data_IF_663369576047
#
_entry.id   IF_663369576047
#
_cell.length_a   1.000
_cell.length_b   1.000
_cell.length_c   1.000
_cell.angle_alpha   90.00
_cell.angle_beta   90.00
_cell.angle_gamma   90.00
#
_symmetry.space_group_name_H-M   'P 1'
#
loop_
_entity.id
_entity.type
_entity.pdbx_description
1 polymer ?
#
# COMPACT_ATOMS: atom_id res chain seq x y z
N UNK A 1 21.70 -35.88 33.12
CA UNK A 1 21.23 -34.84 33.25
C UNK A 1 20.84 -34.08 32.48
N UNK A 2 19.83 -33.96 31.60
CA UNK A 2 19.57 -33.13 30.38
C UNK A 2 18.70 -32.51 30.61
N UNK A 3 19.22 -31.05 31.26
CA UNK A 3 17.92 -30.04 31.65
C UNK A 3 17.73 -29.64 30.05
N UNK A 4 16.45 -29.95 29.46
CA UNK A 4 15.74 -29.49 28.09
C UNK A 4 15.37 -28.00 28.91
N UNK A 5 16.25 -27.26 28.21
CA UNK A 5 15.57 -25.52 27.99
C UNK A 5 14.09 -25.59 27.21
N UNK A 6 13.00 -25.76 27.66
CA UNK A 6 11.82 -25.51 27.65
C UNK A 6 12.01 -24.12 27.16
N UNK A 7 12.24 -23.71 25.74
CA UNK A 7 12.10 -22.53 24.99
C UNK A 7 9.87 -22.63 25.03
N UNK A 8 9.97 -21.52 25.98
CA UNK A 8 8.42 -21.27 26.07
C UNK A 8 8.16 -20.49 24.42
N UNK A 9 7.29 -21.61 23.87
CA UNK A 9 7.06 -20.41 22.53
C UNK A 9 6.14 -19.92 22.79
N UNK A 10 5.55 -17.82 23.12
CA UNK A 10 4.73 -17.41 23.38
C UNK A 10 3.41 -17.66 23.10
N UNK A 11 2.48 -17.69 23.78
CA UNK A 11 1.16 -17.87 23.05
C UNK A 11 0.73 -17.35 21.93
N UNK A 12 -0.42 -17.78 20.91
CA UNK A 12 -0.62 -16.96 19.92
C UNK A 12 -1.11 -15.29 19.94
N UNK A 13 -1.47 -15.54 20.78
CA UNK A 13 -2.41 -13.75 21.66
C UNK A 13 -1.04 -13.11 21.73
N UNK A 14 -0.05 -13.53 22.41
CA UNK A 14 1.61 -12.80 22.67
C UNK A 14 2.20 -12.58 21.34
N UNK A 15 2.41 -13.44 20.29
CA UNK A 15 2.60 -13.25 18.73
C UNK A 15 2.32 -12.32 18.41
N UNK A 16 0.93 -12.44 17.91
CA UNK A 16 0.01 -11.36 17.58
C UNK A 16 0.03 -9.95 18.05
N UNK A 17 -0.10 -9.69 19.52
CA UNK A 17 0.10 -8.50 19.72
C UNK A 17 1.44 -8.26 19.12
N UNK A 18 2.96 -8.77 19.32
CA UNK A 18 4.18 -8.18 19.24
C UNK A 18 4.09 -7.82 17.47
N UNK A 19 3.29 -8.79 16.62
CA UNK A 19 3.55 -8.74 15.72
C UNK A 19 2.43 -7.24 15.09
N UNK A 20 1.72 -7.01 15.66
CA UNK A 20 0.72 -5.67 15.46
C UNK A 20 1.44 -4.66 16.08
N UNK A 21 2.22 -4.77 16.84
CA UNK A 21 2.71 -3.55 17.65
C UNK A 21 3.96 -3.08 16.97
N UNK A 22 4.86 -4.18 16.43
CA UNK A 22 6.36 -4.08 15.90
C UNK A 22 5.71 -3.36 14.00
N UNK A 23 4.35 -4.22 13.30
CA UNK A 23 3.66 -3.22 12.10
C UNK A 23 3.23 -1.60 12.49
N UNK A 24 2.81 -1.11 13.80
CA UNK A 24 2.22 -0.29 13.83
C UNK A 24 3.47 0.63 14.03
N UNK A 25 4.12 0.00 14.90
CA UNK A 25 5.69 1.23 15.17
C UNK A 25 6.57 0.95 13.46
N UNK A 26 6.77 0.18 13.28
CA UNK A 26 7.18 0.17 11.97
C UNK A 26 6.93 0.74 10.97
N UNK A 27 5.27 1.13 10.95
CA UNK A 27 4.59 2.11 9.57
C UNK A 27 4.80 3.54 10.28
N UNK A 28 4.37 3.29 11.43
CA UNK A 28 4.34 4.82 12.34
C UNK A 28 5.25 5.71 12.06
N UNK A 29 7.20 5.03 11.96
CA UNK A 29 8.21 5.50 11.77
C UNK A 29 8.43 5.68 10.27
N UNK A 30 8.13 4.96 9.77
CA UNK A 30 8.28 5.20 8.36
C UNK A 30 7.60 6.30 7.52
N UNK A 31 6.10 6.24 7.89
CA UNK A 31 5.04 7.42 7.52
C UNK A 31 5.24 9.03 7.98
N UNK A 32 6.16 8.92 8.97
CA UNK A 32 6.65 10.09 9.66
C UNK A 32 7.33 11.13 8.57
N UNK A 33 7.88 10.69 7.45
CA UNK A 33 8.53 11.34 6.96
C UNK A 33 7.67 11.54 5.32
N UNK A 34 6.80 10.71 5.22
CA UNK A 34 5.72 10.88 4.30
C UNK A 34 5.71 11.72 3.57
N UNK A 35 4.51 12.84 3.72
CA UNK A 35 4.35 14.46 3.46
C UNK A 35 5.51 15.20 3.94
N UNK A 36 6.75 15.13 4.45
CA UNK A 36 7.93 16.12 4.74
C UNK A 36 8.77 15.90 3.56
N UNK A 37 9.06 14.89 2.50
CA UNK A 37 10.16 14.42 1.86
C UNK A 37 9.83 15.19 0.41
N UNK A 38 8.47 15.33 0.04
CA UNK A 38 8.25 16.49 -1.16
C UNK A 38 9.09 17.93 -0.79
N UNK A 39 8.08 18.35 0.26
CA UNK A 39 8.60 18.95 0.89
C UNK A 39 9.84 19.49 0.92
N UNK A 40 10.65 18.98 1.94
CA UNK A 40 12.31 18.69 1.82
C UNK A 40 13.00 19.25 0.45
N UNK A 41 12.84 17.97 -0.61
CA UNK A 41 13.37 17.66 -1.62
C UNK A 41 13.53 19.03 -2.36
N UNK A 42 11.95 20.08 -2.42
CA UNK A 42 11.97 21.22 -2.61
C UNK A 42 12.72 22.17 -2.06
N UNK A 43 12.91 22.55 -0.77
CA UNK A 43 13.73 23.22 -0.15
C UNK A 43 15.11 22.90 -0.77
N UNK A 44 15.70 22.10 -1.00
CA UNK A 44 16.79 21.82 -1.42
C UNK A 44 17.25 21.81 -2.99
N UNK A 45 16.18 22.45 -3.25
CA UNK A 45 15.67 23.13 -4.98
C UNK A 45 15.48 22.10 -5.86
N UNK A 46 14.46 20.65 -5.57
CA UNK A 46 14.06 19.61 -6.41
C UNK A 46 12.70 20.82 -7.13
N UNK A 47 12.76 20.43 -8.22
CA UNK A 47 11.60 20.52 -9.22
C UNK A 47 10.58 19.46 -9.14
N UNK A 48 9.58 19.36 -9.82
CA UNK A 48 8.11 18.35 -9.48
C UNK A 48 8.49 17.24 -10.39
N UNK A 49 9.83 17.13 -11.33
CA UNK A 49 9.78 16.09 -11.95
C UNK A 49 10.88 14.81 -10.96
N UNK A 50 11.32 15.80 -10.68
CA UNK A 50 12.88 15.52 -9.34
C UNK A 50 12.03 14.80 -8.22
N UNK A 51 10.97 15.51 -7.47
CA UNK A 51 10.15 15.04 -6.37
C UNK A 51 9.38 13.76 -7.11
N UNK A 52 8.75 13.90 -8.51
CA UNK A 52 8.55 12.87 -8.66
C UNK A 52 9.10 11.17 -8.98
N UNK A 53 10.54 11.61 -9.60
CA UNK A 53 11.48 10.50 -9.47
C UNK A 53 11.91 10.42 -7.96
N UNK A 54 11.99 11.15 -6.82
CA UNK A 54 12.07 10.32 -5.77
C UNK A 54 11.11 9.48 -5.39
N UNK A 55 9.94 9.70 -5.47
CA UNK A 55 8.89 8.82 -5.00
C UNK A 55 8.74 7.67 -5.99
N UNK A 56 8.84 8.14 -7.03
CA UNK A 56 8.67 6.69 -8.07
C UNK A 56 9.72 5.76 -7.81
N UNK A 57 10.80 6.41 -7.38
CA UNK A 57 12.41 5.17 -7.13
C UNK A 57 11.97 4.11 -6.30
N UNK A 58 11.54 4.63 -4.78
CA UNK A 58 11.37 3.61 -4.12
C UNK A 58 10.04 2.58 -4.36
N UNK A 59 9.17 3.22 -4.79
CA UNK A 59 8.16 2.38 -5.36
C UNK A 59 8.12 1.72 -6.33
N UNK A 60 8.90 1.75 -6.89
CA UNK A 60 9.71 0.64 -8.11
C UNK A 60 10.38 -0.67 -7.35
N UNK A 61 11.27 -0.24 -6.91
CA UNK A 61 11.84 -1.09 -6.35
C UNK A 61 11.17 -1.97 -5.04
N UNK A 62 10.35 -1.37 -4.43
CA UNK A 62 9.32 -2.52 -3.52
C UNK A 62 8.29 -3.17 -4.27
N UNK A 63 7.45 -2.65 -5.77
CA UNK A 63 6.96 -3.53 -6.50
C UNK A 63 8.08 -4.61 -6.87
N UNK A 64 9.19 -3.95 -7.16
CA UNK A 64 10.18 -5.48 -8.24
C UNK A 64 10.35 -6.31 -6.74
N UNK A 65 10.90 -5.79 -6.03
CA UNK A 65 11.56 -6.76 -5.05
C UNK A 65 10.61 -7.70 -4.00
N UNK A 66 9.54 -7.09 -3.96
CA UNK A 66 8.53 -7.79 -3.06
C UNK A 66 7.90 -8.82 -2.97
N UNK A 67 8.02 -9.61 -4.35
CA UNK A 67 8.04 -11.15 -4.53
C UNK A 67 9.30 -11.91 -4.70
N UNK A 68 10.21 -11.34 -4.66
CA UNK A 68 11.72 -12.16 -4.58
C UNK A 68 11.71 -11.95 -2.99
N UNK A 69 11.89 -11.09 -2.61
CA UNK A 69 11.95 -10.77 -1.25
C UNK A 69 11.27 -11.72 -0.28
N UNK A 70 9.73 -11.60 -0.65
CA UNK A 70 8.91 -12.78 0.19
C UNK A 70 9.35 -14.23 -0.11
N UNK A 71 9.70 -14.78 -1.11
CA UNK A 71 9.93 -16.02 -1.22
C UNK A 71 11.36 -16.41 -0.63
N UNK A 72 12.24 -14.94 -0.50
CA UNK A 72 13.60 -15.41 0.34
C UNK A 72 13.44 -15.17 1.55
N UNK A 73 13.03 -14.97 2.06
CA UNK A 73 11.76 -14.82 3.45
C UNK A 73 11.91 -16.16 3.79
N UNK A 74 11.00 -16.89 3.07
CA UNK A 74 10.71 -18.28 3.11
C UNK A 74 11.91 -19.52 3.68
N UNK A 75 13.32 -18.78 3.42
CA UNK A 75 14.70 -19.74 3.01
C UNK A 75 15.38 -19.13 3.79
N UNK A 76 15.62 -17.84 4.11
CA UNK A 76 16.51 -17.45 4.84
C UNK A 76 16.22 -16.86 6.74
N UNK A 77 14.57 -17.42 6.70
CA UNK A 77 14.07 -16.84 7.73
C UNK A 77 13.50 -15.91 7.75
N UNK A 78 11.97 -15.67 8.07
CA UNK A 78 11.19 -14.32 8.31
C UNK A 78 12.02 -13.42 9.46
N UNK A 79 12.39 -13.67 10.32
CA UNK A 79 12.94 -12.83 11.59
C UNK A 79 14.08 -11.89 10.15
N UNK A 80 14.89 -12.36 10.18
CA UNK A 80 16.09 -12.19 9.01
C UNK A 80 15.89 -10.79 8.22
N UNK A 81 14.48 -11.56 7.33
CA UNK A 81 14.33 -9.70 6.41
C UNK A 81 13.11 -8.61 7.45
N UNK A 82 12.57 -9.10 8.09
CA UNK A 82 12.22 -8.26 8.92
C UNK A 82 13.45 -7.45 9.62
N UNK A 83 13.92 -8.06 10.43
CA UNK A 83 15.27 -7.15 10.81
C UNK A 83 15.67 -5.78 9.53
N UNK A 84 16.42 -6.65 8.46
CA UNK A 84 16.90 -6.10 7.57
C UNK A 84 16.25 -5.14 7.02
N UNK A 85 14.71 -5.36 6.60
CA UNK A 85 13.76 -4.35 6.12
C UNK A 85 14.24 -2.65 7.13
N UNK A 86 14.01 -3.14 8.62
CA UNK A 86 13.49 -2.15 9.41
C UNK A 86 14.92 -1.37 9.52
N UNK A 87 16.34 -2.11 9.26
CA UNK A 87 17.49 -1.49 9.61
C UNK A 87 17.70 -0.87 8.43
N UNK A 88 17.52 -1.37 7.39
CA UNK A 88 17.52 -0.48 5.65
C UNK A 88 16.84 0.81 5.72
N UNK A 89 15.63 0.28 6.40
CA UNK A 89 14.58 1.48 6.26
C UNK A 89 14.77 2.73 7.56
N UNK A 90 15.75 2.69 8.63
CA UNK A 90 15.89 3.40 9.96
C UNK A 90 17.20 4.12 9.32
N UNK A 91 18.18 3.20 8.88
CA UNK A 91 19.47 4.02 8.02
C UNK A 91 19.30 4.69 6.74
N UNK A 92 18.15 4.50 5.59
CA UNK A 92 17.82 5.40 5.04
C UNK A 92 16.94 7.20 5.45
N UNK A 93 15.80 6.92 6.71
CA UNK A 93 15.77 7.81 7.22
C UNK A 93 17.02 8.51 8.27
N UNK A 94 17.84 8.21 8.68
CA UNK A 94 19.25 9.08 8.47
C UNK A 94 19.82 9.17 7.77
N UNK A 95 20.28 8.78 6.82
CA UNK A 95 20.61 9.53 5.35
C UNK A 95 20.14 10.41 4.78
N UNK A 96 18.93 10.38 5.12
CA UNK A 96 18.18 11.95 4.49
C UNK A 96 18.42 13.10 5.27
N UNK A 97 18.84 12.81 6.47
CA UNK A 97 19.09 14.57 7.15
C UNK A 97 20.54 14.50 6.41
N UNK A 98 21.22 14.10 5.92
CA UNK A 98 22.04 14.34 5.56
C UNK A 98 22.31 15.27 3.79
N UNK A 99 21.64 14.15 3.38
CA UNK A 99 21.36 14.96 1.61
C UNK A 99 21.22 16.07 1.51
N UNK A 100 21.95 16.69 0.43
CA UNK A 100 21.73 18.25 0.11
C UNK A 100 21.35 18.45 -1.45
N UNK A 101 21.36 17.27 -2.34
CA UNK A 101 20.54 16.89 -3.51
C UNK A 101 19.43 15.90 -3.60
N UNK A 102 18.64 16.71 -4.79
CA UNK A 102 17.68 15.03 -5.07
C UNK A 102 18.15 14.17 -5.83
N UNK A 103 19.20 13.79 -6.10
CA UNK A 103 19.95 13.15 -6.83
C UNK A 103 20.09 12.46 -5.64
N UNK A 104 20.82 12.55 -4.75
CA UNK A 104 21.39 11.66 -3.41
C UNK A 104 19.86 11.13 -2.69
N UNK A 105 18.60 11.89 -2.84
CA UNK A 105 17.56 11.39 -2.35
C UNK A 105 16.91 10.27 -3.07
N UNK A 106 16.63 10.54 -4.43
CA UNK A 106 16.59 9.42 -4.96
C UNK A 106 17.02 8.36 -4.97
N UNK A 107 18.67 8.07 -4.82
CA UNK A 107 19.59 6.88 -4.67
C UNK A 107 19.05 6.12 -2.94
N UNK A 108 18.47 7.23 -2.04
CA UNK A 108 18.70 6.89 -0.96
C UNK A 108 17.07 6.30 -0.98
N UNK A 109 15.97 6.87 -1.67
CA UNK A 109 14.57 6.13 -1.84
C UNK A 109 14.79 5.18 -2.85
N UNK A 110 15.84 4.71 -3.58
CA UNK A 110 16.28 3.01 -4.09
C UNK A 110 16.29 2.11 -2.91
N UNK A 111 17.42 2.62 -2.28
CA UNK A 111 17.65 1.82 -0.57
C UNK A 111 16.49 1.70 0.23
N UNK A 112 16.02 2.72 0.24
CA UNK A 112 14.34 2.80 1.33
C UNK A 112 13.20 1.71 0.88
N UNK A 113 13.32 1.34 -1.20
CA UNK A 113 12.26 0.69 -1.63
C UNK A 113 12.68 -0.88 -1.36
N UNK A 114 13.86 -0.87 -1.01
CA UNK A 114 14.77 -2.88 -0.67
C UNK A 114 14.21 -2.74 0.72
N UNK A 115 14.16 -2.12 1.61
CA UNK A 115 13.84 -1.79 2.99
C UNK A 115 12.33 -2.34 3.37
N UNK A 116 11.36 -1.72 2.67
CA UNK A 116 9.96 -1.99 2.07
C UNK A 116 9.44 -3.37 1.71
N UNK A 117 10.16 -3.58 0.94
CA UNK A 117 10.04 -5.03 0.07
C UNK A 117 10.30 -5.88 0.92
N UNK A 118 11.28 -5.88 1.97
CA UNK A 118 11.84 -6.74 2.64
C UNK A 118 10.85 -6.93 4.16
N UNK A 119 10.36 -5.98 4.52
CA UNK A 119 9.62 -5.95 5.38
C UNK A 119 8.16 -6.12 5.43
N UNK A 120 7.24 -5.07 4.43
CA UNK A 120 6.30 -5.29 4.75
C UNK A 120 5.63 -6.88 4.34
N UNK A 121 5.76 -7.56 3.27
CA UNK A 121 5.47 -8.88 2.92
C UNK A 121 5.75 -10.16 3.42
N UNK A 122 6.68 -10.10 4.13
CA UNK A 122 7.52 -10.77 5.56
C UNK A 122 6.45 -10.46 6.35
N UNK A 123 5.99 -9.55 7.50
CA UNK A 123 5.22 -9.68 8.56
C UNK A 123 4.09 -10.05 8.10
N UNK A 124 3.65 -9.74 6.73
CA UNK A 124 2.40 -10.26 6.49
C UNK A 124 2.17 -12.18 6.80
N UNK A 125 3.10 -12.37 5.85
CA UNK A 125 3.43 -13.68 5.93
C UNK A 125 3.67 -14.33 7.83
N UNK A 126 4.25 -13.47 8.17
CA UNK A 126 4.84 -14.12 9.68
C UNK A 126 3.62 -14.62 10.57
N UNK A 127 2.87 -13.16 10.05
CA UNK A 127 1.29 -13.25 10.95
C UNK A 127 0.22 -14.53 10.56
N UNK A 128 0.38 -14.77 9.15
CA UNK A 128 -0.03 -15.91 8.63
C UNK A 128 0.67 -17.45 9.28
N UNK A 129 1.32 -17.58 9.21
CA UNK A 129 2.47 -18.71 9.58
C UNK A 129 2.30 -19.18 11.31
N UNK A 130 1.75 -18.15 12.04
CA UNK A 130 1.60 -18.74 13.23
C UNK A 130 -0.04 -18.66 13.30
N UNK A 131 -0.71 -17.93 12.90
CA UNK A 131 -2.70 -18.16 12.89
C UNK A 131 -3.65 -19.07 13.07
N UNK A 132 -3.99 -19.87 13.87
CA UNK A 132 -4.55 -20.57 13.40
C UNK A 132 -5.59 -20.43 11.99
N UNK A 133 -5.61 -21.55 10.93
CA UNK A 133 -6.61 -21.17 10.42
C UNK A 133 -7.77 -21.23 10.57
N UNK A 134 -8.34 -21.08 12.19
CA UNK A 134 -10.08 -20.58 12.09
C UNK A 134 -10.09 -19.22 12.74
N UNK A 135 -8.68 -18.91 12.90
CA UNK A 135 -8.60 -17.26 13.44
C UNK A 135 -7.40 -16.09 12.11
N UNK A 136 -7.29 -17.07 10.91
CA UNK A 136 -6.80 -16.30 9.94
C UNK A 136 -7.03 -15.00 9.97
N UNK A 137 -8.07 -14.52 9.43
CA UNK A 137 -8.96 -13.48 9.75
C UNK A 137 -9.58 -12.61 10.29
N UNK A 138 -9.16 -12.85 11.81
CA UNK A 138 -9.14 -11.87 12.79
C UNK A 138 -7.50 -11.18 13.41
N UNK A 139 -6.90 -12.83 12.53
CA UNK A 139 -5.21 -11.90 13.33
C UNK A 139 -5.12 -10.69 11.59
N UNK A 140 -5.61 -10.98 10.54
CA UNK A 140 -5.46 -10.07 9.53
C UNK A 140 -6.14 -8.94 9.75
N UNK A 141 -7.07 -8.96 10.32
CA UNK A 141 -7.88 -7.88 10.97
C UNK A 141 -7.01 -6.56 11.94
N UNK A 142 -6.56 -7.62 13.34
CA UNK A 142 -5.94 -6.84 13.56
C UNK A 142 -3.99 -5.92 12.91
N UNK A 143 -3.46 -6.95 12.14
CA UNK A 143 -2.29 -6.03 11.53
C UNK A 143 -2.83 -5.31 10.56
N UNK A 144 -4.02 -5.49 9.81
CA UNK A 144 -4.76 -4.68 8.84
C UNK A 144 -4.40 -3.23 9.70
N UNK A 145 -5.45 -3.09 10.97
CA UNK A 145 -5.95 -2.00 11.58
C UNK A 145 -4.33 -1.57 12.31
N UNK A 146 -3.26 -2.30 12.76
CA UNK A 146 -2.31 -1.67 12.95
C UNK A 146 -0.86 -1.11 11.75
N UNK A 147 -1.16 -1.42 10.30
CA UNK A 147 -0.73 -0.41 9.49
C UNK A 147 -1.50 0.52 9.37
N UNK A 148 -2.82 0.76 9.01
CA UNK A 148 -3.61 1.60 8.77
C UNK A 148 -3.61 2.73 10.22
N UNK A 149 -3.10 2.02 11.17
CA UNK A 149 -3.26 3.47 12.57
C UNK A 149 -1.42 3.81 12.39
N UNK A 150 -0.36 2.99 12.04
CA UNK A 150 0.86 3.51 12.00
C UNK A 150 0.87 4.58 10.82
N UNK A 151 0.21 4.18 9.61
CA UNK A 151 -0.17 4.72 8.60
C UNK A 151 -0.71 6.46 8.93
N UNK A 152 -1.65 6.08 9.58
CA UNK A 152 -2.52 7.57 9.78
C UNK A 152 -1.80 8.54 10.96
N UNK A 153 -1.15 8.04 12.11
CA UNK A 153 -0.50 8.72 13.01
C UNK A 153 1.25 9.24 12.95
N UNK A 154 1.78 8.41 11.66
CA UNK A 154 2.76 8.57 11.48
C UNK A 154 3.33 10.44 11.10
N UNK A 155 2.38 10.89 9.47
CA UNK A 155 2.25 11.70 8.81
C UNK A 155 1.75 12.70 9.67
N UNK A 156 0.88 12.70 10.67
CA UNK A 156 0.59 13.45 11.63
C UNK A 156 1.76 14.17 12.38
N UNK A 157 2.13 13.27 13.27
CA UNK A 157 3.20 13.30 13.97
C UNK A 157 4.75 13.78 13.64
N UNK A 158 4.80 13.13 11.81
CA UNK A 158 6.02 14.02 11.00
C UNK A 158 5.77 15.44 10.79
N UNK A 159 4.07 15.77 10.20
CA UNK A 159 4.15 16.92 10.23
C UNK A 159 4.31 17.92 11.26
N UNK A 160 3.90 17.34 12.39
CA UNK A 160 4.02 18.28 13.44
C UNK A 160 5.37 18.76 14.02
N UNK A 161 6.22 17.61 14.22
CA UNK A 161 8.30 17.56 14.01
C UNK A 161 8.36 18.77 13.08
N UNK A 162 8.07 18.86 11.73
CA UNK A 162 8.63 19.61 10.83
C UNK A 162 8.38 20.63 10.95
N UNK A 163 7.04 21.21 11.45
CA UNK A 163 6.49 22.63 11.67
C UNK A 163 7.43 23.13 13.05
N UNK A 164 7.81 22.21 13.73
CA UNK A 164 8.63 23.02 15.30
C UNK A 164 10.30 23.14 15.26
N UNK A 165 10.64 22.14 14.15
CA UNK A 165 11.39 21.95 14.74
C UNK A 165 12.42 21.74 12.74
N UNK A 166 11.78 22.02 12.47
CA UNK A 166 11.88 21.42 10.56
C UNK A 166 12.12 19.81 10.31
N UNK A 167 12.81 20.07 8.83
CA UNK A 167 12.71 18.91 8.13
C UNK A 167 13.74 17.78 8.90
N UNK A 168 14.61 18.44 8.64
CA UNK A 168 15.86 17.30 9.37
C UNK A 168 15.43 16.48 10.94
N UNK A 169 15.11 17.13 11.80
CA UNK A 169 14.77 16.39 13.10
C UNK A 169 13.54 15.11 12.67
N UNK A 170 12.74 14.87 11.81
CA UNK A 170 11.75 14.44 11.49
C UNK A 170 12.49 13.47 10.91
N UNK A 171 13.57 13.24 10.00
CA UNK A 171 14.17 12.22 9.73
C UNK A 171 15.18 11.12 10.47
N UNK A 172 15.47 12.31 11.69
CA UNK A 172 16.85 11.85 12.47
C UNK A 172 15.23 11.05 13.90
N UNK A 173 14.15 11.67 14.06
CA UNK A 173 13.19 11.06 14.93
C UNK A 173 12.87 9.23 14.29
N UNK A 174 12.37 9.41 12.80
CA UNK A 174 11.82 8.56 12.03
C UNK A 174 13.25 7.34 11.88
N UNK A 175 14.05 7.46 11.92
CA UNK A 175 15.40 7.12 11.83
C UNK A 175 15.32 6.05 13.14
N UNK A 176 15.61 7.13 14.28
CA UNK A 176 15.84 6.49 15.73
C UNK A 176 14.67 5.82 16.18
N UNK A 177 13.25 6.06 15.80
CA UNK A 177 12.15 5.12 16.19
C UNK A 177 12.45 3.83 15.73
N UNK A 178 12.60 3.79 14.76
CA UNK A 178 12.65 2.60 13.70
C UNK A 178 13.73 1.75 14.31
N UNK A 179 14.80 2.29 14.00
CA UNK A 179 16.21 1.79 15.08
C UNK A 179 15.93 0.72 16.59
N UNK A 180 14.73 1.62 17.22
CA UNK A 180 14.41 0.97 18.32
C UNK A 180 13.63 -0.39 18.41
N UNK A 181 12.53 0.14 17.12
CA UNK A 181 11.61 -0.94 16.86
C UNK A 181 12.47 -2.05 16.55
N UNK A 182 13.66 -2.34 15.48
CA UNK A 182 14.41 -3.00 14.82
C UNK A 182 14.92 -3.85 16.25
N UNK A 183 15.36 -3.12 17.61
CA UNK A 183 15.66 -3.96 18.07
C UNK A 183 14.79 -4.78 18.98
N UNK A 184 13.65 -4.10 19.51
CA UNK A 184 12.68 -4.66 19.99
C UNK A 184 12.06 -6.10 19.13
N UNK A 185 12.05 -6.20 18.01
CA UNK A 185 12.09 -7.47 16.88
C UNK A 185 13.48 -8.22 17.09
N UNK A 186 14.84 -7.48 17.57
CA UNK A 186 15.77 -8.16 17.43
C UNK A 186 15.57 -9.14 19.24
N UNK A 187 15.20 -8.77 20.34
CA UNK A 187 15.09 -9.73 21.23
C UNK A 187 13.60 -10.09 21.58
N UNK A 188 12.53 -9.58 21.21
CA UNK A 188 11.44 -10.26 21.53
C UNK A 188 10.47 -11.02 20.77
N UNK A 189 11.19 -11.34 19.07
CA UNK A 189 10.75 -11.91 18.20
C UNK A 189 11.21 -13.24 18.53
N UNK A 190 10.61 -14.26 18.43
CA UNK A 190 10.90 -16.03 18.23
C UNK A 190 11.93 -16.12 17.23
N UNK A 191 13.26 -16.89 16.89
CA UNK A 191 13.84 -17.23 16.03
C UNK A 191 13.74 -18.73 15.39
N UNK A 192 12.60 -19.62 16.09
CA UNK A 192 12.59 -20.56 15.66
C UNK A 192 10.83 -20.64 15.41
N UNK A 193 10.48 -19.60 14.41
CA UNK A 193 9.18 -19.50 13.74
C UNK A 193 9.74 -20.76 12.67
N UNK A 194 9.86 -21.95 12.71
CA UNK A 194 9.80 -22.90 11.14
C UNK A 194 8.43 -22.85 10.87
N UNK A 195 8.01 -22.82 9.88
CA UNK A 195 6.62 -22.83 9.31
C UNK A 195 7.20 -24.02 8.09
N UNK A 196 6.82 -25.26 8.42
CA UNK A 196 6.46 -26.25 7.76
C UNK A 196 5.89 -25.68 6.18
N UNK A 197 6.32 -25.25 4.87
CA UNK A 197 5.72 -24.79 3.91
C UNK A 197 5.13 -25.81 3.08
N UNK A 198 4.06 -26.34 3.19
CA UNK A 198 3.60 -27.71 2.78
C UNK A 198 3.93 -27.47 1.22
N UNK A 199 4.66 -27.78 0.68
CA UNK A 199 5.03 -28.40 -0.61
C UNK A 199 3.55 -29.18 -1.61
N UNK A 200 2.57 -28.24 -1.46
CA UNK A 200 1.49 -29.02 -2.68
C UNK A 200 2.16 -28.73 -4.04
N UNK A 201 1.88 -29.59 -4.87
CA UNK A 201 2.71 -30.20 -6.09
C UNK A 201 2.79 -28.55 -6.82
N UNK A 202 3.11 -27.90 -7.13
CA UNK A 202 3.14 -26.67 -7.54
C UNK A 202 3.35 -26.97 -8.99
N UNK A 203 1.87 -26.69 -10.19
CA UNK A 203 2.26 -26.34 -11.65
C UNK A 203 2.77 -25.16 -11.56
N UNK A 204 3.73 -25.86 -12.84
CA UNK A 204 4.97 -24.82 -13.87
C UNK A 204 4.40 -23.24 -13.52
N UNK A 205 5.16 -22.60 -12.84
CA UNK A 205 4.38 -21.04 -12.55
C UNK A 205 4.08 -20.40 -13.96
N UNK A 206 5.17 -20.56 -14.97
CA UNK A 206 4.30 -20.12 -16.27
C UNK A 206 3.40 -20.50 -16.84
N UNK A 207 2.85 -21.75 -16.79
CA UNK A 207 1.40 -21.62 -17.14
C UNK A 207 0.65 -21.07 -15.84
N UNK A 208 1.10 -21.12 -14.69
CA UNK A 208 -0.35 -20.60 -14.00
C UNK A 208 -0.03 -19.04 -14.34
N UNK A 209 1.05 -18.10 -14.79
CA UNK A 209 0.71 -16.79 -15.33
C UNK A 209 0.65 -16.94 -16.79
N UNK A 210 0.46 -18.00 -17.57
CA UNK A 210 -0.26 -17.80 -18.98
C UNK A 210 -2.10 -17.88 -18.62
N UNK A 211 -2.15 -18.37 -17.71
CA UNK A 211 -3.72 -18.77 -17.57
C UNK A 211 -4.24 -17.59 -16.96
N UNK A 212 -3.69 -17.01 -16.19
CA UNK A 212 -4.07 -15.42 -15.25
C UNK A 212 -3.78 -14.27 -16.40
N UNK A 213 -3.01 -14.49 -17.43
CA UNK A 213 -2.54 -13.36 -18.22
C UNK A 213 -3.90 -13.49 -19.06
N UNK A 214 -4.54 -14.55 -19.10
CA UNK A 214 -6.11 -15.10 -20.14
C UNK A 214 -7.15 -14.38 -19.35
N UNK A 215 -7.38 -14.16 -18.20
CA UNK A 215 -8.47 -13.74 -17.07
C UNK A 215 -8.94 -12.74 -16.88
N UNK A 216 -10.05 -12.25 -18.31
CA UNK A 216 -9.88 -11.05 -18.37
C UNK A 216 -10.98 -10.63 -17.16
N UNK A 217 -11.81 -10.85 -16.40
CA UNK A 217 -11.89 -10.38 -15.22
C UNK A 217 -10.95 -10.03 -14.09
N UNK A 218 -10.07 -11.09 -14.07
CA UNK A 218 -8.56 -10.72 -12.94
C UNK A 218 -7.78 -9.09 -13.77
N UNK A 219 -7.75 -9.51 -15.21
CA UNK A 219 -7.03 -8.46 -15.93
C UNK A 219 -7.58 -6.85 -14.93
N UNK A 220 -9.08 -7.19 -15.34
CA UNK A 220 -9.89 -5.95 -15.33
C UNK A 220 -9.43 -5.29 -13.20
N UNK A 221 -9.54 -6.61 -13.15
CA UNK A 221 -9.12 -6.06 -11.71
C UNK A 221 -7.85 -5.45 -11.07
N UNK A 222 -6.82 -6.03 -12.15
CA UNK A 222 -5.67 -5.47 -12.10
C UNK A 222 -5.30 -4.01 -12.47
N UNK A 223 -6.09 -3.63 -14.00
CA UNK A 223 -6.19 -2.19 -14.55
C UNK A 223 -6.83 -1.22 -13.29
N UNK A 224 -7.85 -2.17 -13.20
CA UNK A 224 -9.01 -0.88 -11.91
C UNK A 224 -8.13 -0.18 -11.06
N UNK A 225 -7.00 -0.99 -10.12
CA UNK A 225 -6.43 -1.33 -9.14
C UNK A 225 -4.96 0.00 -9.62
N UNK A 226 -4.17 -0.04 -10.98
CA UNK A 226 -3.64 0.56 -11.28
C UNK A 226 -3.81 1.93 -11.36
N UNK A 227 -5.25 1.94 -11.73
CA UNK A 227 -6.00 3.48 -12.16
C UNK A 227 -6.21 4.01 -10.89
N UNK A 228 -6.66 3.29 -9.84
CA UNK A 228 -7.50 3.76 -8.42
C UNK A 228 -5.45 4.03 -8.11
N UNK A 229 -4.84 3.34 -7.83
CA UNK A 229 -3.68 3.78 -7.38
C UNK A 229 -2.45 4.82 -8.08
N UNK A 230 -3.22 5.34 -9.52
CA UNK A 230 -2.83 6.43 -9.84
C UNK A 230 -3.25 7.74 -9.20
N UNK A 231 -4.18 7.34 -8.72
CA UNK A 231 -4.47 8.49 -7.78
C UNK A 231 -4.29 8.52 -6.24
N UNK A 232 -3.96 7.22 -5.72
CA UNK A 232 -2.90 7.47 -4.83
C UNK A 232 -1.41 8.31 -5.06
N UNK A 233 -1.01 7.78 -5.73
CA UNK A 233 0.12 8.23 -6.14
C UNK A 233 0.16 9.58 -6.35
N UNK A 234 -0.19 10.55 -6.70
CA UNK A 234 -0.43 11.85 -7.08
C UNK A 234 -1.15 12.72 -5.94
N UNK A 235 -1.60 11.92 -4.71
CA UNK A 235 -2.09 11.75 -3.67
C UNK A 235 -0.81 12.26 -2.44
N UNK A 236 0.30 11.02 -2.81
CA UNK A 236 1.05 10.60 -1.51
C UNK A 236 1.96 11.56 -2.21
N UNK A 237 2.85 12.36 -3.56
CA UNK A 237 3.66 12.97 -3.86
C UNK A 237 3.83 14.15 -3.81
N UNK A 238 2.33 14.69 -4.36
CA UNK A 238 2.24 15.89 -4.92
C UNK A 238 0.75 16.69 -4.39
N UNK A 239 -0.21 16.26 -3.49
CA UNK A 239 -0.48 17.21 -2.51
C UNK A 239 0.09 17.66 -1.28
N UNK A 240 1.51 17.44 -1.01
CA UNK A 240 1.92 18.19 0.10
C UNK A 240 2.68 19.69 -0.36
N UNK A 241 3.40 19.54 -1.32
CA UNK A 241 3.56 20.11 -2.55
C UNK A 241 2.88 21.13 -2.71
N UNK A 242 1.85 20.95 -3.80
CA UNK A 242 0.22 21.91 -3.66
C UNK A 242 -0.18 22.27 -2.98
N UNK A 243 -0.73 21.92 -1.61
CA UNK A 243 -1.17 22.38 -0.30
C UNK A 243 0.07 23.37 0.16
N UNK A 244 1.01 23.24 0.23
CA UNK A 244 2.14 24.14 0.90
C UNK A 244 2.11 25.13 -0.04
N UNK A 245 1.98 25.08 -1.39
CA UNK A 245 1.52 26.37 -2.22
C UNK A 245 0.77 27.33 -2.03
N UNK A 246 -0.47 26.45 -2.21
CA UNK A 246 -1.50 27.16 -0.93
C UNK A 246 -1.29 27.85 0.52
N UNK A 247 -0.10 27.87 0.91
CA UNK A 247 0.04 28.33 2.32
C UNK A 247 -0.69 27.39 3.30
N UNK A 248 -0.63 26.10 3.11
CA UNK A 248 -0.73 25.21 4.31
C UNK A 248 0.31 25.04 5.04
N UNK A 249 0.04 24.49 6.10
CA UNK A 249 1.12 24.41 7.10
C UNK A 249 1.64 23.23 7.14
N UNK A 250 3.13 22.70 7.03
CA UNK A 250 3.53 21.31 7.31
C UNK A 250 2.96 20.27 8.57
N UNK A 251 2.65 20.91 9.40
CA UNK A 251 1.74 20.26 10.59
C UNK A 251 0.18 19.97 9.64
N UNK A 252 -0.10 21.03 9.51
CA UNK A 252 -1.38 20.65 8.93
C UNK A 252 -1.81 20.34 7.45
N UNK A 253 -0.75 19.66 6.86
CA UNK A 253 -0.61 18.46 5.58
C UNK A 253 -0.30 17.22 6.13
N UNK A 254 0.58 17.12 7.71
CA UNK A 254 0.48 15.71 8.42
C UNK A 254 -0.71 15.30 8.82
N UNK A 255 -1.78 15.98 9.14
CA UNK A 255 -3.59 16.21 9.04
C UNK A 255 -4.28 15.41 7.78
N UNK A 256 -3.87 16.21 6.61
CA UNK A 256 -4.73 15.88 5.81
C UNK A 256 -4.29 14.24 5.40
N UNK A 257 -3.24 13.95 5.80
CA UNK A 257 -2.58 12.88 5.34
C UNK A 257 -3.01 11.56 6.61
N UNK A 258 -2.99 12.08 7.71
CA UNK A 258 -3.99 11.60 8.78
C UNK A 258 -4.91 11.14 8.82
N UNK A 259 -5.98 12.04 7.90
CA UNK A 259 -7.17 11.91 7.63
C UNK A 259 -7.57 11.00 6.80
N UNK A 260 -7.09 10.89 5.54
CA UNK A 260 -7.17 10.04 5.00
C UNK A 260 -7.17 8.38 4.66
N UNK A 261 -5.71 8.46 5.99
CA UNK A 261 -5.80 7.19 6.17
C UNK A 261 -6.31 6.72 7.17
N UNK A 262 -6.96 7.47 8.57
CA UNK A 262 -7.64 7.06 8.80
C UNK A 262 -9.23 6.57 8.98
N UNK A 263 -9.84 7.71 7.66
CA UNK A 263 -10.77 6.84 6.84
C UNK A 263 -10.90 5.84 6.08
N UNK A 264 -9.79 6.31 5.36
CA UNK A 264 -9.66 4.65 4.56
C UNK A 264 -9.40 3.48 5.65
N UNK A 265 -9.05 3.24 7.09
CA UNK A 265 -9.28 2.35 7.45
C UNK A 265 -10.40 2.14 8.23
N UNK A 266 -11.26 2.73 8.86
CA UNK A 266 -12.27 3.10 9.45
C UNK A 266 -13.69 2.61 8.18
N UNK A 267 -13.65 2.95 6.96
CA UNK A 267 -14.63 2.69 5.97
C UNK A 267 -14.63 1.39 5.57
N UNK A 268 -13.06 0.25 5.80
CA UNK A 268 -13.12 -0.78 5.43
C UNK A 268 -14.32 -1.99 5.91
N UNK A 269 -14.27 -1.47 7.38
CA UNK A 269 -15.37 -2.55 8.13
C UNK A 269 -16.65 -2.77 7.63
N UNK A 270 -17.23 -1.15 7.31
CA UNK A 270 -18.38 -1.23 6.65
C UNK A 270 -18.70 -1.53 5.34
N UNK A 271 -17.69 -1.37 4.83
CA UNK A 271 -18.11 -1.22 2.94
C UNK A 271 -17.47 -3.39 2.89
N UNK A 272 -16.23 -3.50 3.75
CA UNK A 272 -16.57 -5.29 3.93
C UNK A 272 -17.79 -5.93 4.17
N UNK A 273 -18.42 -5.45 5.34
CA UNK A 273 -19.55 -6.08 5.59
C UNK A 273 -20.49 -5.99 4.05
N UNK A 274 -20.84 -4.79 3.97
CA UNK A 274 -21.80 -4.63 2.76
C UNK A 274 -21.14 -4.82 1.45
N UNK A 275 -19.86 -5.36 0.78
CA UNK A 275 -19.43 -6.23 -0.30
C UNK A 275 -20.10 -7.53 0.37
N UNK A 276 -20.17 -8.17 1.19
CA UNK A 276 -20.71 -9.76 1.58
C UNK A 276 -22.24 -9.66 1.73
N UNK A 277 -22.69 -8.15 1.44
CA UNK A 277 -24.44 -8.62 1.52
C UNK A 277 -24.68 -7.79 0.25
N UNK A 278 -24.13 -7.74 -0.55
CA UNK A 278 -24.18 -6.98 -1.90
C UNK A 278 -24.01 -8.20 -3.34
N UNK A 279 -24.91 -8.24 -4.10
CA UNK A 279 -24.66 -9.92 -5.06
C UNK A 279 -24.19 -8.55 -6.14
N UNK A 280 -23.74 -7.98 -6.23
CA UNK A 280 -22.25 -7.20 -7.30
C UNK A 280 -21.93 -6.20 -6.44
N UNK A 281 -20.98 -6.83 -6.00
CA UNK A 281 -19.48 -6.11 -5.64
C UNK A 281 -18.93 -5.52 -6.67
N UNK A 282 -18.78 -5.84 -7.64
CA UNK A 282 -18.26 -4.60 -8.73
C UNK A 282 -18.61 -3.44 -8.81
N UNK A 283 -20.10 -3.18 -8.17
CA UNK A 283 -20.74 -1.49 -8.40
C UNK A 283 -20.01 -0.86 -6.87
N UNK A 284 -19.63 -1.46 -5.90
CA UNK A 284 -18.78 -0.69 -4.91
C UNK A 284 -17.39 -0.73 -5.42
N UNK A 285 -16.66 -1.51 -6.21
CA UNK A 285 -15.83 -0.75 -6.69
C UNK A 285 -15.81 0.51 -7.93
N UNK A 286 -17.12 0.17 -8.47
CA UNK A 286 -16.99 1.24 -9.53
C UNK A 286 -17.48 3.21 -8.44
N UNK A 287 -18.44 3.05 -7.51
CA UNK A 287 -18.82 4.10 -6.92
C UNK A 287 -17.43 4.38 -5.95
N UNK A 288 -16.69 3.65 -5.48
CA UNK A 288 -15.52 3.96 -4.55
C UNK A 288 -14.58 4.47 -5.41
N UNK A 289 -14.25 3.74 -6.63
CA UNK A 289 -13.57 4.86 -7.35
C UNK A 289 -14.05 6.09 -8.02
N UNK A 290 -15.35 6.47 -8.83
CA UNK A 290 -15.90 7.53 -8.82
C UNK A 290 -15.66 8.77 -7.63
N UNK A 291 -15.53 8.04 -6.39
CA UNK A 291 -15.86 9.00 -5.28
C UNK A 291 -14.14 9.56 -5.26
N UNK A 292 -13.20 8.63 -5.50
CA UNK A 292 -11.82 8.73 -5.08
C UNK A 292 -11.53 9.75 -6.75
N UNK A 293 -11.70 9.67 -7.84
CA UNK A 293 -11.57 10.44 -8.82
C UNK A 293 -12.38 11.82 -8.40
N UNK A 294 -13.44 12.07 -8.17
CA UNK A 294 -14.28 12.81 -7.99
C UNK A 294 -13.02 14.17 -6.25
N UNK A 295 -12.45 13.25 -5.29
CA UNK A 295 -11.90 13.76 -4.45
C UNK A 295 -10.44 14.07 -5.33
N UNK A 296 -9.90 13.93 -5.77
CA UNK A 296 -8.34 13.73 -6.41
C UNK A 296 -8.66 15.16 -7.79
N UNK A 297 -10.04 15.12 -8.22
CA UNK A 297 -9.84 16.54 -8.74
C UNK A 297 -10.36 17.86 -7.90
N UNK A 298 -11.29 17.18 -7.08
CA UNK A 298 -11.53 18.44 -5.84
C UNK A 298 -10.00 19.15 -5.00
N UNK A 299 -8.95 18.26 -4.87
CA UNK A 299 -7.56 18.33 -4.56
C UNK A 299 -6.68 19.54 -5.55
N UNK A 300 -6.95 19.39 -6.73
CA UNK A 300 -6.82 20.38 -7.66
C UNK A 300 -7.19 21.61 -7.31
N UNK A 301 -8.37 22.33 -6.88
CA UNK A 301 -9.47 23.15 -6.62
C UNK A 301 -9.44 23.45 -5.47
N UNK A 302 -8.88 23.39 -4.53
CA UNK A 302 -8.37 23.37 -2.93
C UNK A 302 -7.80 24.00 -2.75
N UNK A 303 -8.13 25.24 -2.04
CA UNK A 303 -7.11 26.67 -1.23
C UNK A 303 -7.09 26.81 -0.14
N UNK A 304 -7.87 26.23 0.99
CA UNK A 304 -7.58 25.83 2.21
C UNK A 304 -7.83 24.89 3.05
N UNK A 305 -7.29 24.57 4.17
CA UNK A 305 -7.25 23.34 4.76
C UNK A 305 -8.75 22.14 4.78
N UNK A 306 -9.60 23.03 5.44
CA UNK A 306 -10.71 22.69 5.26
C UNK A 306 -11.47 21.75 4.10
N UNK A 307 -11.07 22.43 2.92
CA UNK A 307 -11.14 21.40 1.32
C UNK A 307 -10.39 20.64 1.40
N UNK A 308 -8.98 20.39 1.92
CA UNK A 308 -7.62 19.49 1.31
C UNK A 308 -8.26 18.72 2.71
N UNK A 309 -8.64 18.50 3.58
CA UNK A 309 -9.28 17.93 4.30
C UNK A 309 -10.53 17.43 4.38
N UNK A 310 -11.57 17.79 3.98
CA UNK A 310 -13.06 17.56 3.02
C UNK A 310 -12.45 15.95 2.00
N UNK A 311 -11.65 16.45 0.88
CA UNK A 311 -11.30 15.66 -0.41
C UNK A 311 -10.17 14.43 0.49
N UNK A 312 -9.76 14.74 1.35
CA UNK A 312 -8.88 13.29 2.30
C UNK A 312 -9.55 12.51 2.63
N UNK A 313 -10.59 13.01 4.03
CA UNK A 313 -11.55 11.99 4.02
C UNK A 313 -12.22 11.25 3.00
N UNK A 314 -12.90 12.19 1.75
CA UNK A 314 -13.92 11.66 1.06
C UNK A 314 -12.92 10.42 0.07
N UNK A 315 -11.63 10.72 -0.29
CA UNK A 315 -10.38 10.24 -0.82
C UNK A 315 -10.55 8.97 -0.22
N UNK A 316 -10.40 8.79 1.18
CA UNK A 316 -9.74 7.53 2.49
C UNK A 316 -11.56 6.53 2.03
N UNK A 317 -11.92 7.22 2.54
CA UNK A 317 -13.49 6.03 2.72
C UNK A 317 -14.21 5.80 0.96
N UNK A 318 -13.32 6.68 0.34
CA UNK A 318 -13.88 6.01 -1.80
C UNK A 318 -12.41 4.78 -1.72
N UNK A 319 -11.58 4.69 -1.82
CA UNK A 319 -10.57 4.08 -1.28
C UNK A 319 -10.44 2.62 -0.32
N UNK A 320 -11.17 2.90 0.87
CA UNK A 320 -11.57 1.92 1.75
C UNK A 320 -12.33 1.15 0.82
N UNK A 321 -13.57 1.52 0.09
CA UNK A 321 -15.17 0.92 -0.12
C UNK A 321 -14.46 0.28 -1.73
N UNK A 322 -13.66 0.77 -2.35
CA UNK A 322 -12.81 -0.09 -3.61
C UNK A 322 -12.11 -0.76 -3.34
N UNK A 323 -11.11 -0.64 -2.82
CA UNK A 323 -9.81 -1.36 -2.29
C UNK A 323 -10.35 -2.67 -1.78
N UNK A 324 -11.54 -2.78 -0.59
CA UNK A 324 -12.16 -3.66 0.00
C UNK A 324 -12.75 -4.73 -1.09
N UNK A 325 -13.29 -4.09 -1.78
CA UNK A 325 -14.07 -4.87 -2.93
C UNK A 325 -13.52 -5.64 -4.01
N UNK A 326 -12.60 -5.03 -4.61
CA UNK A 326 -11.62 -5.17 -5.51
C UNK A 326 -10.87 -6.77 -4.68
N UNK A 327 -10.24 -6.43 -3.80
CA UNK A 327 -9.90 -7.30 -3.01
C UNK A 327 -10.28 -8.73 -2.65
N UNK A 328 -11.62 -8.48 -2.50
CA UNK A 328 -12.82 -9.64 -2.07
C UNK A 328 -13.15 -10.15 -3.64
N UNK A 329 -13.46 -9.72 -4.73
CA UNK A 329 -13.37 -10.12 -6.09
C UNK A 329 -12.35 -11.19 -6.87
N UNK A 330 -10.91 -10.16 -6.35
CA UNK A 330 -9.64 -11.58 -7.11
C UNK A 330 -10.01 -12.72 -6.69
N UNK A 331 -9.87 -13.30 -5.29
CA UNK A 331 -10.07 -14.81 -5.12
C UNK A 331 -11.00 -15.20 -5.81
N UNK A 332 -12.49 -14.76 -6.36
CA UNK A 332 -13.71 -15.27 -6.91
C UNK A 332 -13.41 -15.27 -8.42
N UNK A 333 -12.45 -14.36 -8.69
CA UNK A 333 -12.39 -14.84 -10.12
C UNK A 333 -11.18 -15.78 -10.70
N UNK A 334 -10.41 -16.32 -9.47
CA UNK A 334 -9.21 -17.16 -10.06
C UNK A 334 -9.66 -18.63 -9.15
N UNK A 335 -8.68 -19.78 -9.53
CA UNK A 335 -8.51 -20.85 -8.68
C UNK A 335 -8.04 -20.91 -7.58
N UNK A 336 -8.10 -21.59 -6.67
CA UNK A 336 -7.51 -21.75 -5.33
C UNK A 336 -6.35 -21.77 -5.55
N UNK A 337 -5.59 -22.61 -6.45
CA UNK A 337 -4.00 -22.78 -6.74
C UNK A 337 -3.39 -21.41 -7.15
N UNK A 338 -4.12 -20.66 -7.42
CA UNK A 338 -3.97 -19.30 -8.65
C UNK A 338 -3.77 -18.45 -7.50
N UNK A 339 -4.66 -18.01 -6.51
CA UNK A 339 -5.18 -16.69 -5.76
C UNK A 339 -4.01 -16.07 -4.95
N UNK A 340 -2.57 -16.76 -4.69
CA UNK A 340 -1.41 -16.35 -4.35
C UNK A 340 -0.79 -15.40 -5.29
N UNK A 341 -0.57 -15.72 -6.61
CA UNK A 341 0.16 -15.18 -7.45
C UNK A 341 -1.07 -13.71 -8.15
N UNK A 342 -2.05 -14.03 -8.23
CA UNK A 342 -3.44 -13.06 -8.45
C UNK A 342 -3.19 -11.72 -7.38
N UNK A 343 -2.96 -12.61 -6.46
CA UNK A 343 -2.35 -11.33 -5.36
C UNK A 343 -1.30 -10.50 -5.40
N UNK A 344 -0.50 -11.48 -5.52
CA UNK A 344 0.93 -11.06 -6.45
C UNK A 344 1.11 -9.57 -7.25
N UNK A 345 0.12 -9.79 -8.67
CA UNK A 345 -0.26 -8.80 -9.60
C UNK A 345 -0.91 -7.89 -9.36
N UNK A 346 -2.18 -8.14 -7.77
CA UNK A 346 -2.86 -6.66 -7.51
C UNK A 346 -1.72 -6.16 -6.83
N UNK A 347 -0.65 -6.39 -6.26
CA UNK A 347 -0.16 -5.62 -5.51
C UNK A 347 1.19 -5.16 -6.43
N UNK A 348 1.70 -6.12 -7.24
CA UNK A 348 2.09 -5.32 -8.52
C UNK A 348 1.46 -3.93 -8.81
N UNK A 349 0.20 -4.09 -9.48
CA UNK A 349 -0.84 -3.03 -9.66
C UNK A 349 -0.38 -1.63 -8.72
N UNK A 350 -0.92 -2.02 -7.80
CA UNK A 350 -0.57 -1.07 -6.19
C UNK A 350 0.62 0.02 -6.28
N UNK A 351 2.16 -0.87 -6.45
CA UNK A 351 2.95 -0.20 -6.45
C UNK A 351 3.56 0.72 -7.95
N UNK A 352 3.03 -0.26 -9.25
CA UNK A 352 3.46 0.45 -10.36
C UNK A 352 2.17 1.59 -10.79
N UNK A 353 1.01 1.73 -10.32
CA UNK A 353 -0.01 3.04 -10.63
C UNK A 353 0.71 4.01 -9.68
N UNK A 354 1.17 4.22 -8.49
CA UNK A 354 1.75 4.90 -7.93
C UNK A 354 2.77 5.50 -8.32
N UNK A 355 3.96 4.44 -8.58
CA UNK A 355 4.97 4.21 -9.55
C UNK A 355 4.59 6.07 -10.67
N UNK A 356 3.95 5.10 -11.70
CA UNK A 356 3.57 5.83 -12.98
C UNK A 356 2.93 6.79 -12.64
N UNK A 357 1.97 7.17 -11.54
CA UNK A 357 1.59 8.83 -11.25
C UNK A 357 2.57 9.74 -11.27
N UNK A 358 3.77 8.88 -10.06
CA UNK A 358 4.78 9.94 -9.25
C UNK A 358 5.81 10.22 -10.95
N UNK A 359 5.97 9.62 -11.51
CA UNK A 359 6.79 9.43 -12.23
C UNK A 359 6.24 10.72 -13.42
N UNK A 360 5.27 10.37 -14.21
CA UNK A 360 4.50 10.98 -14.96
C UNK A 360 4.33 12.27 -14.56
N UNK A 361 3.34 12.48 -13.74
CA UNK A 361 2.69 13.51 -13.14
C UNK A 361 3.89 14.69 -13.03
N UNK A 362 5.06 14.46 -12.37
CA UNK A 362 5.75 15.30 -12.20
C UNK A 362 5.71 16.14 -13.60
N UNK A 363 6.54 15.75 -14.67
CA UNK A 363 6.35 16.36 -15.68
C UNK A 363 5.50 17.47 -16.11
N UNK A 364 4.23 16.34 -16.15
CA UNK A 364 2.83 17.11 -16.59
C UNK A 364 2.31 18.33 -15.37
N UNK A 365 2.97 18.33 -14.55
CA UNK A 365 2.54 19.39 -13.48
C UNK A 365 3.48 20.29 -14.15
N UNK A 366 5.38 20.13 -13.96
CA UNK A 366 5.73 20.88 -14.73
C UNK A 366 5.28 21.61 -16.35
N UNK A 367 4.30 21.16 -16.81
CA UNK A 367 4.03 21.73 -18.20
C UNK A 367 2.52 22.41 -17.92
N UNK A 368 1.57 22.32 -17.24
CA UNK A 368 0.50 22.47 -16.88
C UNK A 368 -0.15 23.58 -15.65
N UNK A 369 1.27 22.97 -14.65
CA UNK A 369 0.75 23.01 -13.52
C UNK A 369 -0.43 22.14 -12.51
N UNK A 370 -0.47 21.99 -11.17
CA UNK A 370 -1.01 21.48 -10.01
C UNK A 370 -2.54 20.97 -10.60
N UNK A 371 -3.55 22.05 -10.69
CA UNK A 371 -5.06 21.83 -10.65
C UNK A 371 -5.31 20.92 -12.19
N UNK A 372 -4.24 21.08 -13.47
CA UNK A 372 -5.01 20.26 -14.59
C UNK A 372 -4.45 19.26 -14.74
N UNK A 373 -3.13 19.01 -14.01
CA UNK A 373 -2.40 17.42 -13.55
C UNK A 373 -3.64 16.87 -12.38
N UNK A 374 -4.02 17.39 -11.38
CA UNK A 374 -5.25 16.40 -10.76
C UNK A 374 -6.57 15.89 -11.33
N UNK A 375 -7.00 16.80 -12.78
CA UNK A 375 -8.26 16.81 -13.76
C UNK A 375 -7.47 15.63 -14.25
N UNK A 376 -7.04 15.71 -14.61
CA UNK A 376 -6.31 14.52 -15.75
C UNK A 376 -6.02 13.08 -14.83
N UNK A 377 -5.63 12.88 -13.44
CA UNK A 377 -5.68 11.59 -13.05
C UNK A 377 -7.09 11.13 -12.46
N UNK A 378 -7.82 12.01 -12.01
CA UNK A 378 -8.67 12.11 -12.34
C UNK A 378 -9.97 10.82 -13.57
N UNK A 379 -9.60 11.62 -14.24
CA UNK A 379 -10.13 11.28 -15.80
C UNK A 379 -9.37 10.02 -15.88
N UNK A 380 -8.17 10.07 -15.80
CA UNK A 380 -7.72 8.22 -16.14
C UNK A 380 -8.31 7.41 -15.11
N UNK A 381 -8.37 7.91 -13.67
CA UNK A 381 -9.20 7.05 -13.30
C UNK A 381 -10.38 7.08 -13.89
N UNK A 382 -11.46 7.75 -13.79
CA UNK A 382 -12.72 7.36 -14.37
C UNK A 382 -12.88 6.37 -15.84
N UNK A 383 -11.50 6.76 -16.77
CA UNK A 383 -11.54 5.87 -17.77
C UNK A 383 -11.09 4.26 -17.52
N UNK A 384 -10.45 4.41 -16.55
CA UNK A 384 -10.16 2.38 -16.24
C UNK A 384 -11.11 2.05 -15.29
N UNK A 385 -12.22 2.95 -14.61
CA UNK A 385 -13.42 2.45 -14.27
C UNK A 385 -14.45 2.35 -14.71
N UNK A 386 -14.87 2.65 -15.85
CA UNK A 386 -15.12 2.58 -16.94
C UNK A 386 -14.97 1.49 -18.16
N UNK A 387 -13.84 1.04 -18.28
CA UNK A 387 -13.58 -0.01 -18.92
C UNK A 387 -13.28 -0.91 -17.91
N UNK A 388 -12.64 -1.49 -16.75
CA UNK A 388 -13.29 -2.20 -15.57
C UNK A 388 -15.13 -2.57 -15.33
N UNK A 389 -16.00 -1.70 -15.63
CA UNK A 389 -17.34 -1.95 -15.75
C UNK A 389 -17.46 -2.89 -17.00
N UNK A 390 -17.08 -2.22 -18.36
CA UNK A 390 -17.18 -2.48 -19.19
C UNK A 390 -16.41 -4.32 -19.19
N UNK A 391 -15.43 -4.40 -19.29
CA UNK A 391 -15.14 -5.77 -18.91
C UNK A 391 -15.29 -6.77 -17.97
N UNK A 392 -16.31 -6.26 -17.10
CA UNK A 392 -17.00 -7.30 -15.80
C UNK A 392 -18.25 -7.39 -16.33
N UNK A 393 -18.38 -6.46 -17.06
CA UNK A 393 -20.10 -6.23 -17.13
C UNK A 393 -20.47 -7.64 -18.46
N UNK A 394 -19.91 -7.76 -19.25
CA UNK A 394 -19.55 -8.21 -20.56
C UNK A 394 -19.15 -10.13 -20.12
N UNK A 395 -18.76 -10.36 -19.21
CA UNK A 395 -18.58 -11.76 -19.05
C UNK A 395 -19.68 -12.18 -18.12
N UNK A 396 -20.59 -11.99 -17.11
CA UNK A 396 -21.48 -11.97 -16.99
C UNK A 396 -22.74 -12.58 -17.59
N UNK A 397 -22.33 -11.64 -18.98
CA UNK A 397 -23.81 -11.92 -20.12
C UNK A 397 -23.34 -13.33 -20.62
N UNK A 398 -22.26 -13.55 -21.11
CA UNK A 398 -21.43 -14.44 -21.45
C UNK A 398 -21.45 -15.78 -20.76
N UNK A 399 -21.56 -16.03 -19.28
CA UNK A 399 -21.59 -16.98 -18.61
C UNK A 399 -23.78 -17.16 -18.38
N UNK A 400 -24.19 -16.14 -18.51
CA UNK A 400 -25.66 -16.36 -18.20
C UNK A 400 -25.93 -17.49 -19.60
N UNK A 401 -25.58 -16.82 -21.11
CA UNK A 401 -25.76 -17.32 -22.28
C UNK A 401 -25.65 -19.03 -22.24
N UNK A 402 -24.03 -19.43 -21.62
CA UNK A 402 -23.66 -20.38 -21.82
C UNK A 402 -24.67 -21.60 -20.78
N UNK A 403 -24.99 -20.35 -19.40
CA UNK A 403 -25.79 -21.64 -18.90
C UNK A 403 -27.40 -21.63 -18.87
N UNK A 404 -27.67 -21.21 -19.93
CA UNK A 404 -28.89 -21.02 -21.13
C UNK A 404 -29.25 -21.97 -22.09
N UNK A 405 -28.27 -22.45 -22.53
CA UNK A 405 -27.91 -23.02 -23.69
C UNK A 405 -28.48 -24.84 -23.36
N UNK A 406 -30.06 -24.99 -23.71
CA UNK A 406 -30.38 -26.13 -22.97
C UNK A 406 -29.12 -27.75 -24.03
N UNK A 407 -29.26 -28.30 -22.90
CA UNK A 407 -28.55 -29.51 -22.88
C UNK A 407 -29.35 -30.58 -23.99
N UNK A 408 -28.43 -30.66 -25.24
CA UNK A 408 -28.73 -31.13 -26.36
C UNK A 408 -28.93 -32.43 -25.90
N UNK A 409 -30.19 -33.14 -25.69
CA UNK A 409 -30.08 -34.55 -25.24
C UNK A 409 -29.93 -35.24 -26.41
N UNK A 410 -28.70 -36.18 -25.82
CA UNK A 410 -28.26 -36.83 -26.87
C UNK A 410 -29.61 -37.76 -26.66
N UNK A 411 -30.00 -37.97 -28.51
CA UNK A 411 -31.13 -38.68 -29.12
C UNK A 411 -29.52 -39.87 -29.65
#
# INVERSE_FOLDING_TARGET
MNSHERTHTPSYGVLLLICCAVTYAGYFGSYMRLPVVPLFARSIGADTVQIGLINSSFLLMAGLLSLPLGILSDRVGRKFLILLGLFISACTSLLLCLAQSPAQMIGIYVLFGIGLAAFAPTMMSLVADFSPATHLGRSYGWYTMAVYGGMSLGPAAGGWVAEWLGYRPVFIASGVWILLVCLLVALFLPRSLHVHANRSQKKSARMVVKELLRNVPLLACWLVTLGGCLSLGMFVTFVPVHAHEQGISVGQIGLIFAAQALFNALSRIPFGRLSDSVGKRSNLVVIGLIGLAASVAGFGVATNILLFVTFAIAAGISMGMAFTAVGALIPEVVSPDSRGLAMGGYNTAIYFGMMLSSMVMGVVIRSIGFKYSFFIVAVINLITTGLFYLMFSNQHVYNNDLANVPSRSSE
#
